data_IF_717871139469
#
_entry.id   IF_717871139469
#
_cell.length_a   1.000
_cell.length_b   1.000
_cell.length_c   1.000
_cell.angle_alpha   90.00
_cell.angle_beta   90.00
_cell.angle_gamma   90.00
#
_symmetry.space_group_name_H-M   'P 1'
#
loop_
_entity.id
_entity.type
_entity.pdbx_description
1 polymer ?
#
# COMPACT_ATOMS: atom_id res chain seq x y z
N UNK A 1 -21.15 9.43 -11.79
CA UNK A 1 -19.82 10.12 -11.30
C UNK A 1 -18.92 9.41 -11.23
N UNK A 2 -18.04 10.04 -11.24
CA UNK A 2 -16.56 9.75 -11.27
C UNK A 2 -15.68 9.90 -10.34
N UNK A 3 -15.87 8.50 -9.63
CA UNK A 3 -14.77 8.43 -8.42
C UNK A 3 -13.59 9.00 -8.62
N UNK A 4 -12.56 9.75 -7.81
CA UNK A 4 -10.90 9.57 -8.25
C UNK A 4 -10.61 9.17 -6.58
N UNK A 5 -9.44 7.77 -6.39
CA UNK A 5 -8.98 7.20 -5.61
C UNK A 5 -7.36 7.99 -5.67
N UNK A 6 -7.06 8.61 -4.76
CA UNK A 6 -5.56 9.00 -4.25
C UNK A 6 -4.87 8.61 -3.45
N UNK A 7 -3.58 7.75 -3.98
CA UNK A 7 -2.81 7.28 -3.45
C UNK A 7 -1.28 7.83 -3.08
N UNK A 8 -1.14 8.07 -1.82
CA UNK A 8 0.08 7.96 -1.84
C UNK A 8 1.03 7.27 -1.21
N UNK A 9 2.46 7.81 -1.21
CA UNK A 9 3.49 6.32 -0.24
C UNK A 9 4.35 7.20 0.28
N UNK A 10 4.74 6.78 1.69
CA UNK A 10 5.24 6.95 2.83
C UNK A 10 5.92 6.07 2.92
N UNK A 11 7.19 5.89 2.05
CA UNK A 11 8.61 5.04 2.20
C UNK A 11 9.83 5.76 2.85
N UNK A 12 10.06 5.54 3.91
CA UNK A 12 11.56 6.12 4.52
C UNK A 12 12.77 4.97 4.47
N UNK A 13 12.38 3.45 3.79
CA UNK A 13 13.14 2.80 4.06
C UNK A 13 13.70 1.95 3.17
N UNK A 14 13.49 2.36 1.76
CA UNK A 14 14.12 2.35 0.44
C UNK A 14 14.52 3.26 -0.52
N UNK A 15 14.58 4.43 0.72
CA UNK A 15 14.49 5.24 -0.36
C UNK A 15 16.12 6.60 0.05
N UNK A 16 16.89 7.33 -0.59
CA UNK A 16 17.99 7.73 -1.04
C UNK A 16 17.81 8.62 0.36
N UNK A 17 17.11 8.48 1.08
CA UNK A 17 16.56 9.54 2.49
C UNK A 17 17.76 9.09 3.85
N UNK A 18 18.80 10.28 3.51
CA UNK A 18 19.81 9.64 4.79
C UNK A 18 18.76 9.64 5.74
N UNK A 19 19.51 8.25 7.35
CA UNK A 19 18.80 8.53 8.64
C UNK A 19 18.91 9.66 9.53
N UNK A 20 19.21 10.58 8.89
CA UNK A 20 19.67 11.90 10.46
C UNK A 20 18.49 13.08 9.45
N UNK A 21 18.32 12.28 8.24
CA UNK A 21 16.89 13.65 7.43
C UNK A 21 15.56 12.69 7.75
N UNK A 22 15.15 11.40 8.17
CA UNK A 22 13.78 10.88 8.13
C UNK A 22 13.00 11.30 9.24
N UNK A 23 13.49 12.28 10.54
CA UNK A 23 12.83 13.07 11.03
C UNK A 23 12.24 14.43 10.31
N UNK A 24 12.88 14.68 9.93
CA UNK A 24 12.68 15.71 8.88
C UNK A 24 11.56 15.49 7.90
N UNK A 25 11.80 14.52 6.82
CA UNK A 25 11.06 14.14 6.19
C UNK A 25 9.39 13.96 7.13
N UNK A 26 9.12 13.05 7.97
CA UNK A 26 8.17 13.22 8.44
C UNK A 26 7.67 14.47 8.81
N UNK A 27 8.32 15.52 9.35
CA UNK A 27 7.75 16.73 9.87
C UNK A 27 7.72 17.63 8.65
N UNK A 28 7.91 17.52 7.79
CA UNK A 28 7.98 18.46 6.66
C UNK A 28 7.18 17.72 5.43
N UNK A 29 7.23 16.29 5.05
CA UNK A 29 5.90 15.56 4.01
C UNK A 29 5.11 14.29 4.52
N UNK A 30 4.70 14.20 6.16
CA UNK A 30 4.03 13.10 6.32
C UNK A 30 3.04 14.01 7.05
N UNK A 31 3.53 14.39 8.07
CA UNK A 31 2.54 15.19 9.28
C UNK A 31 1.78 16.56 8.00
N UNK A 32 2.14 17.22 6.85
CA UNK A 32 1.54 18.16 6.08
C UNK A 32 0.11 17.13 5.29
N UNK A 33 0.61 16.21 4.67
CA UNK A 33 -0.27 15.36 4.41
C UNK A 33 -1.62 15.02 4.72
N UNK A 34 -1.11 14.90 6.50
CA UNK A 34 -1.93 14.28 7.42
C UNK A 34 -2.92 15.56 7.98
N UNK A 35 -2.38 16.22 7.87
CA UNK A 35 -2.96 18.33 8.31
C UNK A 35 -4.16 18.33 6.90
N UNK A 36 -3.54 17.93 5.49
CA UNK A 36 -4.61 18.58 4.45
C UNK A 36 -5.21 17.31 4.46
N UNK A 37 -5.77 16.30 4.53
CA UNK A 37 -6.61 15.17 4.78
C UNK A 37 -7.63 15.86 5.99
N UNK A 38 -6.81 16.17 7.07
CA UNK A 38 -7.77 16.53 8.28
C UNK A 38 -8.97 17.44 7.68
N UNK A 39 -8.34 18.93 7.39
CA UNK A 39 -8.76 20.17 6.86
C UNK A 39 -9.74 20.50 5.42
N UNK A 40 -8.94 19.50 4.26
CA UNK A 40 -9.79 19.01 3.29
C UNK A 40 -11.24 17.88 3.06
N UNK A 41 -10.99 17.09 4.32
CA UNK A 41 -11.87 16.29 4.47
C UNK A 41 -11.52 14.94 2.67
N UNK A 42 -11.04 15.34 2.24
CA UNK A 42 -10.66 14.11 0.97
C UNK A 42 -9.79 13.15 1.55
N UNK A 43 -10.78 12.03 0.93
CA UNK A 43 -10.73 10.78 1.17
C UNK A 43 -9.02 10.24 0.39
N UNK A 44 -8.17 9.50 0.97
CA UNK A 44 -7.20 8.79 0.28
C UNK A 44 -7.01 7.54 1.00
N UNK A 45 -5.84 6.59 -0.05
CA UNK A 45 -5.11 5.75 0.22
C UNK A 45 -3.71 5.85 0.79
N UNK A 46 -3.16 5.95 2.04
CA UNK A 46 -1.56 5.54 1.95
C UNK A 46 -1.48 4.98 2.22
N UNK A 47 -0.40 4.34 1.14
CA UNK A 47 0.67 3.32 1.08
C UNK A 47 1.83 3.04 2.10
N UNK A 48 2.25 2.02 2.74
CA UNK A 48 3.39 2.45 3.93
C UNK A 48 3.91 0.81 3.86
N UNK A 49 5.15 0.63 4.18
CA UNK A 49 5.56 -0.72 4.25
C UNK A 49 5.87 -0.84 6.26
N UNK A 50 5.70 -2.15 6.34
CA UNK A 50 5.89 -2.50 8.28
C UNK A 50 6.83 -1.46 8.52
N UNK A 51 8.13 -2.01 8.26
CA UNK A 51 9.41 -1.13 8.62
C UNK A 51 9.65 0.13 8.32
N UNK A 52 8.90 0.94 7.40
CA UNK A 52 8.98 2.12 7.49
C UNK A 52 7.62 2.60 8.86
N UNK A 53 6.65 1.85 8.61
CA UNK A 53 5.79 2.51 9.93
C UNK A 53 6.71 2.39 11.53
N UNK A 54 7.18 1.63 11.60
CA UNK A 54 7.99 1.05 12.78
C UNK A 54 8.84 2.32 13.15
N UNK A 55 9.78 2.70 11.81
CA UNK A 55 10.64 4.21 12.32
C UNK A 55 9.69 5.44 12.63
N UNK A 56 8.18 5.42 11.71
CA UNK A 56 7.81 7.05 12.23
C UNK A 56 7.50 6.66 13.70
N UNK A 57 6.79 5.51 14.15
CA UNK A 57 6.55 5.07 14.98
C UNK A 57 7.49 5.75 16.48
N UNK A 58 8.79 5.38 16.23
CA UNK A 58 10.37 5.82 16.75
C UNK A 58 10.16 7.46 16.62
N UNK A 59 10.98 7.61 15.72
CA UNK A 59 10.83 8.74 15.60
C UNK A 59 9.61 9.89 16.08
N UNK A 60 8.40 9.68 15.73
CA UNK A 60 7.17 10.75 15.45
C UNK A 60 5.80 9.82 16.12
N UNK A 61 5.94 9.33 16.95
CA UNK A 61 4.88 8.70 17.53
C UNK A 61 3.36 8.84 17.59
N UNK A 62 3.31 10.95 17.60
CA UNK A 62 2.24 11.74 17.15
C UNK A 62 1.65 11.51 15.85
N UNK A 63 2.30 10.96 14.90
CA UNK A 63 2.14 10.95 13.75
C UNK A 63 1.01 9.70 13.41
N UNK A 64 1.57 8.84 14.22
CA UNK A 64 0.81 7.22 14.64
C UNK A 64 -0.73 7.38 14.86
N UNK A 65 -0.60 8.49 16.30
CA UNK A 65 -2.23 8.80 16.67
C UNK A 65 -2.75 9.64 15.58
N UNK A 66 -2.33 10.41 14.95
CA UNK A 66 -3.03 11.41 14.35
C UNK A 66 -3.45 10.53 12.82
N UNK A 67 -2.89 9.65 12.68
CA UNK A 67 -3.04 8.59 11.44
C UNK A 67 -4.46 7.56 11.64
N UNK A 68 -4.31 7.44 12.78
CA UNK A 68 -5.59 6.41 13.62
C UNK A 68 -6.67 7.29 13.70
N UNK A 69 -6.13 8.39 13.84
CA UNK A 69 -7.79 9.46 14.49
C UNK A 69 -8.32 9.15 12.77
N UNK A 70 -7.29 10.37 11.74
CA UNK A 70 -7.89 9.85 10.69
C UNK A 70 -8.51 8.54 9.98
N UNK A 71 -7.97 7.44 9.97
CA UNK A 71 -8.06 6.55 9.53
C UNK A 71 -9.78 5.71 10.24
N UNK A 72 -9.82 5.80 11.70
CA UNK A 72 -10.85 5.72 11.70
C UNK A 72 -12.67 6.56 11.35
N UNK A 73 -11.97 7.79 10.98
CA UNK A 73 -12.96 9.15 10.29
C UNK A 73 -13.55 8.26 8.65
N UNK A 74 -12.56 7.42 8.50
CA UNK A 74 -12.85 6.68 6.77
C UNK A 74 -11.96 8.36 5.93
N UNK A 75 -11.11 8.57 6.11
CA UNK A 75 -10.56 9.77 5.44
C UNK A 75 -9.14 9.30 5.12
N UNK A 76 -8.84 8.34 5.78
CA UNK A 76 -7.31 7.65 5.05
C UNK A 76 -7.37 5.93 5.03
N UNK A 77 -7.45 5.23 4.15
CA UNK A 77 -7.47 3.97 4.01
C UNK A 77 -5.71 3.67 3.97
N UNK A 78 -5.63 2.51 4.79
CA UNK A 78 -4.38 1.79 5.18
C UNK A 78 -4.12 0.82 3.92
N UNK A 79 -3.07 1.26 2.99
CA UNK A 79 -2.85 0.02 1.64
C UNK A 79 -1.52 -0.48 2.22
N UNK A 80 -1.84 -2.25 2.29
CA UNK A 80 -0.29 -2.72 2.29
C UNK A 80 0.60 -2.47 1.39
N UNK A 81 1.81 -3.30 2.12
CA UNK A 81 2.94 -3.38 1.40
C UNK A 81 3.75 -4.57 1.66
N UNK A 82 3.21 -5.01 2.91
CA UNK A 82 4.12 -6.43 3.44
C UNK A 82 5.52 -5.28 4.55
N UNK A 83 6.03 -6.19 4.96
CA UNK A 83 7.08 -5.42 5.79
C UNK A 83 7.99 -4.84 5.52
N UNK A 84 8.88 -5.07 4.34
CA UNK A 84 9.54 -4.62 3.49
C UNK A 84 8.89 -4.61 2.07
N UNK A 85 9.61 -3.65 1.03
CA UNK A 85 9.66 -3.32 -0.19
C UNK A 85 10.25 -4.47 -0.97
N UNK A 86 9.59 -5.36 -1.04
CA UNK A 86 10.93 -6.04 -2.09
C UNK A 86 10.01 -6.45 -3.32
N UNK A 87 10.90 -7.00 -4.40
CA UNK A 87 10.14 -6.88 -5.77
C UNK A 87 9.80 -8.73 -5.57
N UNK A 88 8.27 -8.98 -5.60
CA UNK A 88 7.93 -9.70 -5.33
C UNK A 88 8.50 -11.49 -6.34
N UNK A 89 8.22 -10.67 -7.49
CA UNK A 89 8.68 -12.25 -8.35
C UNK A 89 10.15 -12.49 -8.09
N UNK A 90 10.99 -11.70 -7.99
CA UNK A 90 12.21 -11.80 -8.23
C UNK A 90 13.06 -13.12 -6.73
N UNK A 91 12.03 -12.89 -5.59
CA UNK A 91 11.98 -13.72 -4.42
C UNK A 91 11.26 -15.27 -4.19
N UNK A 92 12.04 -15.87 -3.42
CA UNK A 92 11.03 -16.94 -2.81
C UNK A 92 10.07 -16.87 -2.16
N UNK A 93 8.39 -17.89 -2.81
CA UNK A 93 7.41 -17.56 -2.55
C UNK A 93 7.28 -17.59 -0.73
N UNK A 94 8.31 -18.70 -0.35
CA UNK A 94 8.39 -18.22 1.53
C UNK A 94 8.70 -17.44 1.97
N UNK A 95 9.54 -16.42 1.21
CA UNK A 95 10.12 -15.07 1.68
C UNK A 95 9.45 -13.66 2.00
N UNK A 96 8.37 -14.18 0.22
CA UNK A 96 7.31 -12.98 0.17
C UNK A 96 6.35 -13.52 1.19
N UNK A 97 5.56 -14.66 1.44
CA UNK A 97 4.53 -14.92 2.70
C UNK A 97 4.86 -14.29 4.08
N UNK A 98 6.27 -14.49 4.25
CA UNK A 98 6.91 -14.27 5.73
C UNK A 98 6.69 -12.57 5.49
N UNK A 99 6.98 -11.71 4.57
CA UNK A 99 7.31 -10.63 4.66
C UNK A 99 6.16 -10.02 4.73
N UNK A 100 4.69 -10.39 4.32
CA UNK A 100 3.72 -10.38 4.22
C UNK A 100 2.61 -10.52 5.07
N UNK A 101 3.16 -11.35 6.28
CA UNK A 101 3.06 -11.94 7.41
C UNK A 101 3.65 -10.96 8.58
N UNK A 102 4.79 -10.57 8.35
CA UNK A 102 5.32 -9.58 9.50
C UNK A 102 4.85 -8.46 9.62
N UNK A 103 4.34 -7.65 8.06
CA UNK A 103 3.83 -6.71 7.84
C UNK A 103 2.58 -6.58 8.60
N UNK A 104 1.42 -7.36 8.11
CA UNK A 104 0.15 -7.18 8.94
C UNK A 104 0.57 -7.40 10.36
N UNK A 105 1.64 -8.46 10.96
CA UNK A 105 1.51 -8.66 12.43
C UNK A 105 1.79 -6.95 12.63
N UNK A 106 2.89 -5.94 12.18
CA UNK A 106 3.56 -5.36 12.08
C UNK A 106 1.93 -3.76 12.36
N UNK A 107 1.37 -3.86 11.26
CA UNK A 107 0.20 -2.81 11.24
C UNK A 107 -1.06 -2.88 11.94
N UNK A 108 -1.42 -4.19 12.59
CA UNK A 108 -1.77 -5.10 13.37
C UNK A 108 -1.65 -4.25 14.88
N UNK A 109 -0.10 -4.58 15.35
CA UNK A 109 0.70 -4.09 16.27
C UNK A 109 0.46 -2.57 16.81
N UNK A 110 1.02 -2.08 15.58
CA UNK A 110 1.06 -0.48 15.47
C UNK A 110 -0.51 0.61 15.45
N UNK A 111 -1.67 0.51 14.31
CA UNK A 111 -2.04 0.99 14.04
C UNK A 111 -3.87 0.11 14.74
N UNK A 112 -3.69 -0.86 15.09
CA UNK A 112 -4.47 -1.71 15.14
C UNK A 112 -5.62 -2.15 13.79
N UNK A 113 -4.63 -2.01 13.29
CA UNK A 113 -5.41 -2.30 11.69
C UNK A 113 -4.90 -3.36 10.28
N UNK A 114 -6.23 -4.10 9.86
CA UNK A 114 -5.68 -4.68 8.95
C UNK A 114 -5.97 -4.75 7.44
N UNK A 115 -4.68 -3.90 7.18
CA UNK A 115 -5.18 -3.67 5.43
C UNK A 115 -5.77 -4.72 4.81
N UNK A 116 -7.33 -4.14 4.02
CA UNK A 116 -7.78 -5.34 2.54
C UNK A 116 -7.35 -4.71 1.51
N UNK A 117 -6.26 -4.05 1.36
CA UNK A 117 -5.56 -3.67 -0.10
C UNK A 117 -4.10 -4.14 -0.16
N UNK A 118 -3.80 -4.45 -0.61
CA UNK A 118 -2.16 -4.49 -0.83
C UNK A 118 -1.61 -3.71 -2.13
N UNK A 119 -0.16 -2.70 -2.11
CA UNK A 119 -0.01 -2.35 -3.25
C UNK A 119 1.47 -3.52 -3.87
N UNK A 120 0.65 -3.78 -5.22
CA UNK A 120 2.07 -4.31 -6.15
C UNK A 120 3.68 -3.46 -6.11
N UNK A 121 4.79 -3.67 -5.36
CA UNK A 121 5.54 -3.27 -5.09
C UNK A 121 6.44 -3.12 -6.22
N UNK A 122 7.00 -2.09 -7.17
CA UNK A 122 7.56 -1.87 -8.32
C UNK A 122 6.95 -2.90 -9.50
N UNK A 123 6.03 -2.26 -9.35
CA UNK A 123 4.50 -2.85 -10.48
C UNK A 123 4.86 -4.17 -11.25
N UNK A 124 5.53 -4.88 -10.55
CA UNK A 124 6.44 -6.41 -10.94
C UNK A 124 4.90 -7.15 -10.61
N UNK A 125 4.40 -8.18 -11.72
CA UNK A 125 3.27 -8.94 -11.39
C UNK A 125 3.44 -10.06 -11.50
N UNK A 126 3.09 -11.41 -11.07
CA UNK A 126 3.17 -12.84 -11.54
C UNK A 126 1.81 -13.39 -10.91
N UNK A 127 1.13 -14.44 -11.88
CA UNK A 127 -0.25 -15.08 -11.54
C UNK A 127 0.23 -15.52 -9.56
N UNK A 128 0.86 -15.90 -8.81
CA UNK A 128 1.49 -16.71 -7.91
C UNK A 128 1.16 -15.34 -7.12
N UNK A 129 1.44 -14.11 -7.29
CA UNK A 129 1.42 -12.76 -6.21
C UNK A 129 -0.29 -13.19 -5.57
N UNK A 130 -1.17 -13.07 -6.90
CA UNK A 130 -2.78 -13.23 -6.39
C UNK A 130 -2.97 -14.39 -5.64
N UNK A 131 -2.49 -15.59 -5.64
CA UNK A 131 -2.39 -16.97 -4.52
C UNK A 131 -1.71 -16.05 -3.25
N UNK A 132 -0.99 -15.67 -3.03
CA UNK A 132 -0.30 -15.27 -1.66
C UNK A 132 -0.98 -13.67 -1.47
N UNK A 133 -1.63 -12.92 -2.16
CA UNK A 133 -1.91 -12.13 -0.67
C UNK A 133 -3.58 -12.37 -0.85
N UNK A 134 -4.34 -13.18 -1.80
CA UNK A 134 -5.80 -14.12 -1.08
C UNK A 134 -5.15 -15.08 0.35
N UNK A 135 -4.19 -15.66 0.26
CA UNK A 135 -4.06 -16.00 1.42
C UNK A 135 -3.80 -16.09 2.33
N UNK A 136 -2.63 -14.94 2.75
CA UNK A 136 -2.62 -13.41 4.12
C UNK A 136 -4.17 -12.58 4.23
N UNK A 137 -4.77 -12.84 3.86
CA UNK A 137 -6.14 -12.24 3.51
C UNK A 137 -6.54 -10.67 2.86
N UNK A 138 -5.81 -10.42 2.19
CA UNK A 138 -6.05 -8.73 1.25
C UNK A 138 -7.46 -9.30 0.30
N UNK A 139 -7.85 -8.57 -0.25
CA UNK A 139 -9.01 -8.76 -1.11
C UNK A 139 -9.12 -7.61 -2.23
N UNK A 140 -8.19 -7.23 -2.53
CA UNK A 140 -7.60 -6.31 -3.77
C UNK A 140 -6.07 -6.19 -3.31
N UNK A 141 -5.85 -5.32 -4.93
CA UNK A 141 -4.51 -5.53 -5.32
C UNK A 141 -4.60 -4.12 -6.06
N UNK A 142 -3.33 -3.11 -5.82
CA UNK A 142 -3.24 -2.05 -6.61
C UNK A 142 -2.06 -2.08 -7.84
N UNK A 143 -2.21 -1.71 -8.84
CA UNK A 143 -1.25 -1.68 -9.65
C UNK A 143 -1.79 -0.68 -10.70
N UNK A 144 -0.61 -0.22 -11.87
CA UNK A 144 -0.49 0.91 -12.50
C UNK A 144 -1.48 0.28 -14.35
N UNK A 145 -2.16 0.95 -14.43
CA UNK A 145 -3.09 0.47 -15.90
C UNK A 145 -1.86 0.49 -16.96
N UNK A 146 -1.59 1.62 -17.10
CA UNK A 146 -0.27 1.71 -18.03
C UNK A 146 0.41 0.81 -18.18
N UNK A 147 1.38 -0.18 -16.75
CA UNK A 147 1.92 -0.90 -17.30
C UNK A 147 1.65 -2.53 -17.51
N UNK A 148 0.01 -2.99 -17.77
CA UNK A 148 -0.67 -3.99 -18.08
C UNK A 148 -0.95 -3.53 -18.93
N UNK A 149 -1.51 -2.16 -19.97
CA UNK A 149 -1.72 -2.50 -21.03
C UNK A 149 -0.87 -1.99 -21.67
N UNK A 150 0.62 -1.45 -21.40
CA UNK A 150 1.59 -1.20 -22.19
C UNK A 150 1.92 -3.20 -23.21
N UNK A 151 1.88 -3.96 -22.04
CA UNK A 151 2.18 -5.58 -22.40
C UNK A 151 1.26 -6.13 -23.27
N UNK A 152 -0.06 -5.59 -22.60
CA UNK A 152 -1.28 -6.42 -23.85
C UNK A 152 -2.33 -5.43 -23.86
N UNK A 153 -1.84 -4.69 -25.46
CA UNK A 153 -2.97 -3.76 -25.87
C UNK A 153 -4.41 -4.61 -26.00
N UNK A 154 -4.65 -5.84 -25.89
CA UNK A 154 -6.18 -6.43 -26.44
C UNK A 154 -6.89 -6.15 -24.89
N UNK A 155 -6.34 -5.21 -23.84
CA UNK A 155 -7.45 -5.01 -22.84
C UNK A 155 -7.91 -3.69 -22.86
N UNK A 156 -9.43 -4.10 -22.77
CA UNK A 156 -10.24 -2.84 -23.14
C UNK A 156 -10.09 -1.67 -22.30
N UNK A 157 -9.70 -0.55 -22.62
CA UNK A 157 -9.16 1.08 -22.05
C UNK A 157 -10.50 0.94 -20.75
N UNK A 158 -11.44 0.67 -20.71
CA UNK A 158 -12.67 0.96 -20.26
C UNK A 158 -12.26 0.53 -18.87
N UNK A 159 -11.63 -1.24 -18.64
CA UNK A 159 -11.46 -1.72 -17.69
C UNK A 159 -10.30 -0.43 -16.96
N UNK A 160 -9.73 0.52 -16.79
CA UNK A 160 -8.86 1.54 -16.56
C UNK A 160 -10.23 1.95 -15.57
N UNK A 161 -11.12 2.46 -15.73
CA UNK A 161 -12.16 3.11 -15.15
C UNK A 161 -13.11 1.76 -13.43
N UNK A 162 -12.92 0.77 -13.67
CA UNK A 162 -13.03 -0.05 -12.53
C UNK A 162 -12.57 -1.14 -12.26
N UNK A 163 -12.91 -1.86 -10.88
CA UNK A 163 -12.17 -2.90 -10.34
C UNK A 163 -12.58 -4.27 -11.35
N UNK A 164 -12.00 -4.95 -11.64
CA UNK A 164 -11.68 -6.13 -12.33
C UNK A 164 -10.94 -6.98 -11.84
N UNK A 165 -12.00 -8.37 -12.13
CA UNK A 165 -11.06 -9.26 -11.32
C UNK A 165 -9.74 -10.28 -12.18
N UNK A 166 -8.67 -10.44 -11.06
CA UNK A 166 -7.60 -11.15 -11.78
C UNK A 166 -7.38 -12.19 -11.37
N UNK A 167 -7.24 -13.42 -12.21
CA UNK A 167 -7.11 -14.55 -11.67
C UNK A 167 -5.10 -14.84 -11.41
N UNK A 168 -4.84 -15.69 -10.51
CA UNK A 168 -3.65 -16.31 -9.90
C UNK A 168 -3.91 -17.65 -10.33
N UNK A 169 -3.01 -18.51 -9.88
CA UNK A 169 -2.65 -19.85 -10.20
C UNK A 169 -4.17 -20.67 -9.66
N UNK A 170 -4.27 -20.40 -8.43
CA UNK A 170 -6.14 -20.89 -7.95
C UNK A 170 -6.94 -19.97 -7.23
N UNK A 171 -6.26 -18.72 -7.22
CA UNK A 171 -7.89 -17.90 -6.30
C UNK A 171 -7.46 -17.03 -7.28
N UNK A 172 -8.16 -15.68 -6.78
CA UNK A 172 -8.93 -14.33 -7.56
C UNK A 172 -8.71 -13.52 -6.65
N UNK A 173 -8.48 -12.22 -7.01
CA UNK A 173 -8.67 -10.88 -6.25
C UNK A 173 -9.43 -9.73 -7.31
N UNK A 174 -9.53 -8.53 -6.70
CA UNK A 174 -9.91 -7.74 -7.42
C UNK A 174 -8.53 -7.27 -7.50
N UNK A 175 -8.57 -6.10 -8.77
CA UNK A 175 -7.81 -5.08 -9.20
C UNK A 175 -8.40 -3.80 -9.29
N UNK A 176 -7.38 -3.15 -8.72
CA UNK A 176 -8.06 -1.43 -8.99
C UNK A 176 -6.45 -0.81 -9.88
N UNK A 177 -6.81 0.14 -10.08
CA UNK A 177 -5.95 0.64 -11.37
C UNK A 177 -5.76 1.81 -10.91
N UNK A 178 -4.35 2.51 -10.80
CA UNK A 178 -3.91 3.93 -10.26
C UNK A 178 -3.21 4.27 -11.89
#
# INVERSE_FOLDING_TARGET
MNLCYKIYHANLAFSAIPEEQLAEVIDKCYFPLLDFVEKSKTKIGLEISGYSLEIIQNIRPAWITKFKELNNLYLIELIGSGYMQIIAPLVPYKVNLQNQKIGLETYMNILGIIPKIVFVNEQTFSKSLVDLYYEVGYEALIMEWNNAYSLNKKIKKDFAYSPIIVKGIKKELHILWS
#
